data_IF_039923807709
#
_entry.id   IF_039923807709
#
_cell.length_a   1.000
_cell.length_b   1.000
_cell.length_c   1.000
_cell.angle_alpha   90.00
_cell.angle_beta   90.00
_cell.angle_gamma   90.00
#
_symmetry.space_group_name_H-M   'P 1'
#
loop_
_entity.id
_entity.type
_entity.pdbx_description
1 polymer ?
#
# COMPACT_ATOMS: atom_id res chain seq x y z
N UNK A 1 -20.23 -61.39 23.61
CA UNK A 1 -20.22 -60.26 23.60
C UNK A 1 -21.66 -59.41 23.50
N UNK A 2 -22.25 -58.60 23.78
CA UNK A 2 -23.35 -58.01 23.56
C UNK A 2 -23.42 -57.42 21.95
N UNK A 3 -24.52 -57.24 21.61
CA UNK A 3 -24.41 -56.36 19.98
C UNK A 3 -24.37 -54.64 20.29
N UNK A 4 -24.71 -54.47 21.82
CA UNK A 4 -24.49 -52.89 21.78
C UNK A 4 -22.93 -52.36 22.21
N UNK A 5 -22.44 -53.20 22.70
CA UNK A 5 -20.95 -53.20 22.90
C UNK A 5 -20.39 -52.91 21.49
N UNK A 6 -20.14 -54.03 20.74
CA UNK A 6 -19.87 -53.90 19.31
C UNK A 6 -20.31 -52.31 18.43
N UNK A 7 -21.79 -52.29 18.89
CA UNK A 7 -22.01 -51.34 17.67
C UNK A 7 -21.55 -49.65 18.42
N UNK A 8 -21.22 -49.39 19.94
CA UNK A 8 -20.42 -48.52 20.29
C UNK A 8 -19.29 -48.61 19.93
N UNK A 9 -18.48 -49.57 20.21
CA UNK A 9 -17.03 -49.65 19.54
C UNK A 9 -16.89 -49.57 17.80
N UNK A 10 -17.91 -49.98 17.09
CA UNK A 10 -17.97 -49.00 15.78
C UNK A 10 -18.12 -47.50 15.92
N UNK A 11 -19.10 -47.17 16.65
CA UNK A 11 -19.30 -45.31 16.16
C UNK A 11 -18.29 -44.63 16.63
N UNK A 12 -17.59 -45.35 18.30
CA UNK A 12 -15.87 -44.76 19.11
C UNK A 12 -15.05 -44.38 17.37
N UNK A 13 -14.81 -45.60 17.05
CA UNK A 13 -13.69 -45.28 15.67
C UNK A 13 -14.12 -44.78 14.33
N UNK A 14 -15.57 -44.11 14.88
CA UNK A 14 -15.91 -43.01 13.51
C UNK A 14 -15.86 -41.65 14.38
N UNK A 15 -16.00 -41.66 15.59
CA UNK A 15 -15.91 -40.37 16.57
C UNK A 15 -17.34 -39.61 16.59
N UNK A 16 -18.39 -41.09 16.54
CA UNK A 16 -19.94 -40.59 16.47
C UNK A 16 -20.57 -40.96 17.94
N UNK A 17 -19.69 -40.98 19.08
CA UNK A 17 -20.40 -40.74 20.60
C UNK A 17 -20.70 -39.76 21.20
N UNK A 18 -21.82 -39.51 21.64
CA UNK A 18 -21.71 -38.80 22.69
C UNK A 18 -20.47 -38.47 23.88
N UNK A 19 -20.77 -37.79 24.68
CA UNK A 19 -19.99 -37.51 25.99
C UNK A 19 -19.89 -38.63 27.09
N UNK A 20 -21.23 -38.64 27.42
CA UNK A 20 -21.40 -40.09 28.64
C UNK A 20 -21.53 -41.45 27.85
N UNK A 21 -22.14 -42.04 26.70
CA UNK A 21 -20.92 -43.21 25.93
C UNK A 21 -19.83 -43.61 25.75
N UNK A 22 -19.17 -42.11 25.58
CA UNK A 22 -17.79 -42.57 25.65
C UNK A 22 -17.27 -42.77 27.14
N UNK A 23 -17.67 -42.23 28.09
CA UNK A 23 -17.11 -42.14 29.25
C UNK A 23 -17.59 -43.53 29.95
N UNK A 24 -18.84 -43.59 29.53
CA UNK A 24 -18.88 -45.30 29.98
C UNK A 24 -18.43 -46.38 29.07
N UNK A 25 -18.22 -46.56 27.52
CA UNK A 25 -17.92 -47.18 26.91
C UNK A 25 -16.42 -47.64 26.75
N UNK A 26 -15.09 -46.38 27.58
CA UNK A 26 -14.03 -46.21 27.90
C UNK A 26 -13.69 -47.51 29.44
N UNK A 27 -14.52 -46.71 30.12
CA UNK A 27 -15.05 -47.97 31.54
C UNK A 27 -14.74 -49.48 31.27
N UNK A 28 -15.46 -49.65 30.28
CA UNK A 28 -15.65 -50.86 29.81
C UNK A 28 -14.64 -51.50 29.11
N UNK A 29 -13.95 -50.89 28.11
CA UNK A 29 -13.13 -51.09 27.58
C UNK A 29 -11.41 -51.15 28.63
N UNK A 30 -12.01 -50.76 29.73
CA UNK A 30 -10.69 -50.41 30.86
C UNK A 30 -10.70 -51.93 31.27
N UNK A 31 -12.22 -51.92 32.04
CA UNK A 31 -12.11 -53.82 32.60
C UNK A 31 -12.34 -55.06 31.63
N UNK A 32 -12.30 -54.52 30.03
CA UNK A 32 -12.07 -56.10 29.13
C UNK A 32 -10.43 -56.27 29.03
N UNK A 33 -9.77 -54.83 29.42
CA UNK A 33 -8.15 -54.79 29.72
C UNK A 33 -7.88 -55.77 30.67
N UNK A 34 -7.90 -55.14 31.82
CA UNK A 34 -8.01 -55.99 33.19
C UNK A 34 -8.53 -57.45 33.04
N UNK A 35 -9.04 -57.79 32.73
CA UNK A 35 -9.76 -59.17 32.39
C UNK A 35 -8.91 -59.80 31.73
N UNK A 36 -8.99 -59.45 30.62
CA UNK A 36 -7.55 -60.08 29.69
C UNK A 36 -6.04 -59.85 29.89
N UNK A 37 -5.61 -58.93 30.86
CA UNK A 37 -4.71 -58.93 31.74
C UNK A 37 -4.62 -60.43 32.80
N UNK A 38 -5.48 -60.24 33.12
CA UNK A 38 -5.95 -61.30 34.78
C UNK A 38 -5.44 -63.33 33.63
N UNK A 39 -6.32 -62.84 32.57
CA UNK A 39 -5.99 -64.39 32.13
C UNK A 39 -5.21 -64.75 31.38
N UNK A 40 -4.15 -63.60 30.73
CA UNK A 40 -2.81 -63.96 30.35
C UNK A 40 -1.84 -64.02 31.61
N UNK A 41 -2.16 -63.60 32.82
CA UNK A 41 -1.09 -63.71 34.05
C UNK A 41 -1.03 -65.18 34.61
N UNK A 42 -2.04 -66.06 33.97
CA UNK A 42 -2.37 -67.34 34.59
C UNK A 42 -3.05 -68.72 33.73
N UNK A 43 -1.99 -67.98 33.15
CA UNK A 43 -1.73 -69.39 32.00
C UNK A 43 -0.39 -70.14 32.44
N UNK A 44 -0.84 -71.82 32.54
CA UNK A 44 0.23 -72.36 33.26
C UNK A 44 2.05 -72.50 32.45
N UNK A 45 1.90 -72.33 30.98
CA UNK A 45 2.82 -72.52 30.29
C UNK A 45 3.85 -71.85 30.26
N UNK A 46 4.00 -70.35 30.71
CA UNK A 46 5.06 -69.40 30.29
C UNK A 46 5.54 -68.92 31.53
N UNK A 47 5.79 -69.56 32.71
CA UNK A 47 5.84 -68.58 34.10
C UNK A 47 7.49 -68.43 33.86
N UNK A 48 8.18 -68.77 33.32
CA UNK A 48 9.89 -68.65 33.69
C UNK A 48 10.78 -67.91 32.86
N UNK A 49 9.72 -67.54 31.49
CA UNK A 49 10.77 -66.96 30.37
C UNK A 49 10.60 -65.35 29.93
N UNK A 50 9.01 -65.74 30.25
CA UNK A 50 8.03 -64.45 29.72
C UNK A 50 7.70 -63.40 30.96
N UNK A 51 8.05 -63.74 32.08
CA UNK A 51 8.39 -62.21 33.08
C UNK A 51 9.10 -60.95 32.78
N UNK A 52 10.44 -61.66 32.48
CA UNK A 52 11.70 -60.86 32.58
C UNK A 52 10.86 -59.68 30.95
N UNK A 53 11.07 -60.71 29.96
CA UNK A 53 10.67 -60.02 28.57
C UNK A 53 9.05 -59.15 28.05
N UNK A 54 7.99 -59.70 28.76
CA UNK A 54 6.68 -59.41 29.08
C UNK A 54 7.06 -58.05 29.70
N UNK A 55 7.47 -57.74 31.05
CA UNK A 55 7.63 -56.84 31.62
C UNK A 55 8.40 -55.74 30.81
N UNK A 56 9.52 -55.48 29.99
CA UNK A 56 10.55 -55.39 29.20
C UNK A 56 9.36 -54.26 27.92
N UNK A 57 8.06 -54.86 27.60
CA UNK A 57 7.57 -55.00 26.48
C UNK A 57 6.57 -53.69 27.37
N UNK A 58 5.89 -54.38 28.16
CA UNK A 58 4.97 -53.43 28.57
C UNK A 58 5.75 -52.06 29.30
N UNK A 59 6.99 -52.52 30.07
CA UNK A 59 7.42 -50.75 30.21
C UNK A 59 7.83 -49.73 28.97
N UNK A 60 8.25 -50.72 27.98
CA UNK A 60 8.55 -49.92 26.91
C UNK A 60 7.17 -49.33 26.44
N UNK A 61 6.19 -49.93 26.34
CA UNK A 61 4.86 -49.32 25.30
C UNK A 61 4.36 -48.40 26.23
N UNK A 62 4.13 -48.82 27.86
CA UNK A 62 4.09 -47.61 28.79
C UNK A 62 5.05 -46.67 28.77
N UNK A 63 6.16 -46.38 28.62
CA UNK A 63 7.44 -45.47 28.50
C UNK A 63 6.99 -44.63 27.14
N UNK A 64 6.87 -45.56 25.42
CA UNK A 64 6.55 -44.78 24.69
C UNK A 64 5.26 -43.58 24.78
N UNK A 65 4.01 -44.44 25.34
CA UNK A 65 2.75 -43.62 25.84
C UNK A 65 2.41 -42.41 26.42
N UNK A 66 3.56 -42.51 27.82
CA UNK A 66 4.22 -41.48 28.50
C UNK A 66 5.03 -40.46 27.98
N UNK A 67 5.65 -40.81 26.78
CA UNK A 67 6.76 -39.81 26.00
C UNK A 67 6.10 -39.63 25.10
N UNK A 68 4.75 -40.01 24.54
CA UNK A 68 4.31 -39.10 23.97
C UNK A 68 2.96 -38.60 24.18
N UNK A 69 2.14 -38.62 25.42
CA UNK A 69 1.50 -38.07 26.13
C UNK A 69 2.60 -36.52 26.48
N UNK A 70 3.56 -36.85 26.89
CA UNK A 70 4.72 -35.39 27.32
C UNK A 70 4.94 -34.79 26.30
N UNK A 71 5.11 -35.19 25.38
CA UNK A 71 5.20 -34.24 23.68
C UNK A 71 4.15 -33.84 23.59
N UNK A 72 2.75 -34.73 23.77
CA UNK A 72 1.52 -33.92 23.18
C UNK A 72 1.52 -32.41 24.34
N UNK A 73 1.54 -33.09 25.46
CA UNK A 73 1.60 -31.54 26.47
C UNK A 73 2.47 -30.75 26.48
N UNK A 74 3.49 -31.08 26.29
CA UNK A 74 4.19 -30.04 25.62
C UNK A 74 4.22 -29.02 24.64
N UNK A 75 3.69 -29.82 23.38
CA UNK A 75 3.49 -29.45 22.26
C UNK A 75 1.65 -28.44 22.56
N UNK A 76 1.03 -28.91 23.31
CA UNK A 76 -0.50 -27.94 23.80
C UNK A 76 0.68 -26.63 24.74
N UNK A 77 0.84 -26.71 25.46
CA UNK A 77 1.70 -25.60 26.24
C UNK A 77 2.57 -24.50 25.62
N UNK A 78 2.83 -24.93 24.50
CA UNK A 78 3.85 -23.98 23.42
C UNK A 78 2.99 -23.87 22.37
N UNK A 79 1.79 -24.22 21.91
CA UNK A 79 0.91 -23.74 21.34
C UNK A 79 -0.15 -22.98 22.07
N UNK A 80 -0.27 -23.03 23.50
CA UNK A 80 -0.92 -22.35 24.52
C UNK A 80 0.09 -20.59 24.39
N UNK A 81 1.02 -21.07 24.79
CA UNK A 81 2.14 -19.56 24.68
C UNK A 81 2.21 -19.24 22.81
N UNK A 82 2.16 -19.73 22.14
CA UNK A 82 2.16 -19.16 20.55
C UNK A 82 0.97 -18.19 20.79
N UNK A 83 -0.35 -18.58 21.50
CA UNK A 83 -1.73 -18.18 20.87
C UNK A 83 -1.62 -17.08 22.09
N UNK A 84 -0.78 -16.61 23.04
CA UNK A 84 -0.82 -15.45 24.19
C UNK A 84 0.18 -14.62 23.58
N UNK A 85 0.87 -15.10 22.92
CA UNK A 85 2.02 -14.06 22.32
C UNK A 85 1.32 -13.34 20.95
N UNK A 86 0.66 -13.74 19.97
CA UNK A 86 0.30 -13.62 19.11
C UNK A 86 -1.54 -12.42 19.59
N UNK A 87 -1.72 -13.12 20.53
CA UNK A 87 -2.70 -11.66 21.41
C UNK A 87 -1.79 -10.40 21.63
N UNK A 88 -1.21 -10.89 22.74
CA UNK A 88 -0.05 -9.79 22.99
C UNK A 88 0.51 -8.49 21.51
N UNK A 89 1.21 -9.77 20.68
CA UNK A 89 1.47 -8.88 19.32
C UNK A 89 0.61 -7.95 18.56
N UNK A 90 -0.70 -8.43 18.91
CA UNK A 90 -1.96 -7.82 17.84
C UNK A 90 -2.13 -6.83 18.47
N UNK A 91 -2.13 -6.53 20.14
CA UNK A 91 -2.44 -5.15 20.76
C UNK A 91 -1.39 -4.74 20.65
N UNK A 92 0.42 -4.63 21.13
CA UNK A 92 1.07 -4.14 20.85
C UNK A 92 1.40 -3.20 19.42
N UNK A 93 0.87 -3.84 18.56
CA UNK A 93 1.33 -3.37 17.25
C UNK A 93 -0.17 -2.58 16.88
N UNK A 94 -1.43 -2.60 17.14
CA UNK A 94 -2.35 -1.71 17.36
C UNK A 94 -1.95 -0.33 17.95
N UNK A 95 -1.35 -0.46 19.32
CA UNK A 95 -0.68 0.87 19.90
C UNK A 95 0.01 1.15 19.35
N UNK A 96 1.36 0.98 18.80
CA UNK A 96 2.36 1.05 18.28
C UNK A 96 1.82 2.21 17.30
N UNK A 97 0.89 1.59 16.15
CA UNK A 97 0.56 2.38 15.17
C UNK A 97 -0.13 3.38 15.42
N UNK A 98 -0.77 3.45 16.04
CA UNK A 98 -1.81 4.50 16.86
C UNK A 98 -1.29 5.16 17.49
N UNK A 99 0.22 5.10 18.04
CA UNK A 99 0.42 6.20 18.70
C UNK A 99 1.30 7.30 17.92
N UNK A 100 0.86 8.30 18.63
CA UNK A 100 1.52 9.78 17.83
C UNK A 100 0.54 10.55 17.60
N UNK A 101 0.73 12.03 17.58
CA UNK A 101 -0.32 12.97 17.20
C UNK A 101 0.54 13.50 15.50
N UNK A 102 0.45 13.09 14.35
CA UNK A 102 -0.37 12.35 13.89
C UNK A 102 -0.20 10.96 14.49
N UNK A 103 -0.82 10.34 14.38
CA UNK A 103 -0.53 8.57 14.44
C UNK A 103 0.65 8.11 13.23
N UNK A 104 1.07 7.09 13.08
CA UNK A 104 2.16 6.58 12.38
C UNK A 104 1.62 5.67 11.31
N UNK A 105 -0.05 5.51 11.35
CA UNK A 105 -0.66 5.07 9.93
C UNK A 105 -0.41 6.17 9.23
N UNK A 106 -1.25 7.66 9.74
CA UNK A 106 -1.23 8.77 9.18
C UNK A 106 0.07 9.17 8.65
N UNK A 107 1.10 8.65 9.30
CA UNK A 107 2.19 9.64 8.91
C UNK A 107 3.05 8.85 8.23
N UNK A 108 2.62 7.24 7.63
CA UNK A 108 3.24 6.80 6.85
C UNK A 108 2.13 6.66 6.10
N UNK A 109 1.10 6.38 5.74
CA UNK A 109 -0.16 7.13 4.56
C UNK A 109 0.09 8.44 3.73
N UNK A 110 0.85 9.14 4.76
CA UNK A 110 0.98 10.59 4.10
C UNK A 110 2.43 10.86 3.08
N UNK A 111 3.43 10.46 3.90
CA UNK A 111 4.66 9.58 3.26
C UNK A 111 4.58 9.18 1.77
N UNK A 112 3.69 8.26 1.90
CA UNK A 112 3.39 7.09 0.43
C UNK A 112 2.66 8.28 -0.96
N UNK A 113 1.29 9.29 0.14
CA UNK A 113 0.51 9.85 -0.94
C UNK A 113 1.24 11.12 -1.29
N UNK A 114 2.19 11.84 -0.55
CA UNK A 114 3.19 13.23 -1.05
C UNK A 114 4.23 12.45 -2.03
N UNK A 115 4.84 11.24 -1.73
CA UNK A 115 5.33 11.10 -2.55
C UNK A 115 5.32 10.99 -3.92
N UNK A 116 4.47 10.21 -3.99
CA UNK A 116 3.76 10.34 -5.43
C UNK A 116 3.11 11.09 -5.95
N UNK A 117 2.45 12.00 -5.19
CA UNK A 117 1.92 13.52 -5.51
C UNK A 117 3.21 14.31 -6.15
N UNK A 118 4.30 14.16 -5.87
CA UNK A 118 5.24 14.96 -6.09
C UNK A 118 6.48 14.36 -7.35
N UNK A 119 6.17 13.34 -7.30
CA UNK A 119 6.69 12.60 -8.52
C UNK A 119 5.86 11.36 -9.78
N UNK A 120 4.83 11.70 -9.47
CA UNK A 120 3.88 11.12 -10.67
C UNK A 120 3.07 12.03 -10.59
N UNK A 121 2.51 12.85 -11.84
CA UNK A 121 1.62 13.43 -12.45
C UNK A 121 0.02 13.42 -12.43
N UNK A 122 -0.45 12.12 -11.60
CA UNK A 122 -1.92 11.88 -10.94
C UNK A 122 -1.11 11.11 -9.70
N UNK A 123 -0.51 11.27 -9.34
CA UNK A 123 -0.48 10.79 -7.91
C UNK A 123 -1.30 11.06 -6.41
N UNK A 124 -1.85 12.40 -7.20
CA UNK A 124 -3.01 12.94 -6.15
C UNK A 124 -4.57 12.29 -6.38
N UNK A 125 -4.01 11.21 -7.59
CA UNK A 125 -5.42 10.64 -8.25
C UNK A 125 -6.46 9.53 -7.50
N UNK A 126 -4.88 9.11 -6.27
CA UNK A 126 -5.92 8.05 -5.45
C UNK A 126 -5.65 8.04 -3.65
N UNK A 127 -6.04 7.16 -3.21
CA UNK A 127 -5.73 6.81 -1.81
C UNK A 127 -4.89 5.93 -1.68
N UNK A 128 -4.02 5.98 0.19
CA UNK A 128 -3.54 4.77 0.67
C UNK A 128 -4.52 4.63 1.58
N UNK A 129 -5.04 3.06 1.79
CA UNK A 129 -5.30 2.07 2.51
C UNK A 129 -4.60 1.45 3.22
N UNK A 130 -4.46 1.46 4.57
CA UNK A 130 -3.65 0.80 5.58
C UNK A 130 -4.16 -0.78 6.30
N UNK A 131 -3.68 -1.94 6.59
CA UNK A 131 -4.33 -2.14 7.75
C UNK A 131 -2.89 -3.26 8.45
N UNK A 132 -3.51 -3.25 9.31
CA UNK A 132 -2.41 -3.77 11.15
C UNK A 132 -2.27 -5.04 10.84
N UNK A 133 -1.51 -5.68 10.64
CA UNK A 133 -1.01 -7.03 10.49
C UNK A 133 -0.21 -7.62 11.78
N UNK A 134 -0.85 -9.26 12.33
CA UNK A 134 -0.13 -9.75 13.14
C UNK A 134 1.47 -9.51 13.26
N UNK A 135 1.76 -9.53 14.04
CA UNK A 135 3.79 -9.82 14.34
C UNK A 135 4.25 -8.37 14.09
N UNK A 136 3.61 -7.44 14.64
CA UNK A 136 4.03 -6.07 14.18
C UNK A 136 4.19 -5.28 13.18
N UNK A 137 3.09 -5.61 12.03
CA UNK A 137 3.69 -5.52 10.41
C UNK A 137 2.07 -4.45 10.48
N UNK A 138 2.79 -4.27 9.38
CA UNK A 138 1.50 -3.02 8.62
C UNK A 138 1.89 -3.15 7.30
N UNK A 139 0.21 -3.21 6.05
CA UNK A 139 0.36 -3.17 5.13
C UNK A 139 -0.29 -2.20 4.72
N UNK A 140 0.71 -1.33 3.68
CA UNK A 140 -0.43 -0.35 2.57
C UNK A 140 -0.84 -0.53 1.38
N UNK A 141 -1.55 -0.07 0.70
CA UNK A 141 -1.63 -0.63 -0.32
C UNK A 141 -2.07 0.86 -0.90
N UNK A 142 -1.76 1.30 -2.00
CA UNK A 142 -2.10 2.56 -2.94
C UNK A 142 -2.58 2.39 -4.31
N UNK A 143 -3.48 2.51 -4.78
CA UNK A 143 -4.30 2.92 -6.16
C UNK A 143 -3.25 3.41 -7.32
N UNK A 144 -3.04 2.64 -8.28
CA UNK A 144 -2.51 3.73 -9.01
C UNK A 144 -3.60 4.55 -10.30
N UNK A 145 -3.54 5.46 -10.09
CA UNK A 145 -4.54 6.27 -11.59
C UNK A 145 -4.14 6.76 -12.60
N UNK A 146 -4.53 6.92 -13.79
CA UNK A 146 -4.51 7.82 -14.70
C UNK A 146 -5.82 8.35 -14.54
N UNK A 147 -5.47 9.72 -14.87
CA UNK A 147 -6.26 10.97 -16.16
C UNK A 147 -6.71 10.90 -17.52
N UNK A 148 -7.89 10.78 -17.62
CA UNK A 148 -8.16 11.21 -19.29
C UNK A 148 -9.54 11.90 -19.55
N UNK A 149 -9.55 13.08 -20.12
CA UNK A 149 -10.71 14.05 -20.18
C UNK A 149 -10.72 14.02 -18.42
N UNK A 150 -12.58 14.02 -17.81
CA UNK A 150 -12.72 14.02 -16.88
C UNK A 150 -12.99 12.42 -16.03
N UNK A 151 -12.15 11.22 -16.52
CA UNK A 151 -12.43 9.98 -16.12
C UNK A 151 -11.08 9.76 -15.30
N UNK A 152 -11.48 9.25 -14.30
CA UNK A 152 -9.76 8.19 -13.98
C UNK A 152 -9.71 6.67 -14.10
N UNK A 153 -8.90 6.45 -14.30
CA UNK A 153 -8.84 4.97 -14.69
C UNK A 153 -7.80 4.31 -13.47
N UNK A 154 -8.20 3.30 -13.08
CA UNK A 154 -7.30 2.45 -12.48
C UNK A 154 -6.76 1.32 -12.96
N UNK A 155 -4.97 1.74 -13.10
CA UNK A 155 -3.86 1.31 -14.21
C UNK A 155 -2.89 0.47 -12.91
N UNK A 156 -3.48 0.28 -11.58
CA UNK A 156 -2.33 -0.81 -11.07
C UNK A 156 -2.42 -0.74 -9.61
N UNK A 157 -1.45 -0.96 -8.69
CA UNK A 157 -1.69 -0.60 -7.13
C UNK A 157 -0.12 -1.08 -6.55
N UNK A 158 0.29 -0.07 -5.77
CA UNK A 158 1.49 -0.30 -5.22
C UNK A 158 1.15 -0.98 -3.59
N UNK A 159 1.64 -2.32 -3.40
CA UNK A 159 1.84 -2.80 -2.23
C UNK A 159 3.05 -2.62 -1.25
N UNK A 160 2.67 -2.41 -0.22
CA UNK A 160 4.17 -1.76 0.62
C UNK A 160 3.95 -2.31 2.31
N UNK A 161 4.97 -2.76 2.91
CA UNK A 161 5.16 -3.35 4.17
C UNK A 161 6.14 -3.29 5.05
N UNK A 162 5.42 -2.75 5.99
CA UNK A 162 5.63 -2.10 7.17
C UNK A 162 6.15 -3.83 8.56
N UNK A 163 7.13 -3.38 8.92
CA UNK A 163 7.68 -4.32 10.54
C UNK A 163 8.18 -2.70 11.64
N UNK A 164 7.37 -2.34 12.05
CA UNK A 164 7.27 -1.51 12.83
C UNK A 164 7.43 0.21 12.19
N UNK A 165 8.82 0.82 11.81
CA UNK A 165 8.71 2.19 11.38
C UNK A 165 9.73 1.46 9.68
N UNK A 166 10.24 0.53 10.03
CA UNK A 166 10.84 -0.24 8.74
C UNK A 166 10.09 -0.96 7.93
N UNK A 167 10.17 0.00 6.33
CA UNK A 167 9.72 -0.28 5.09
C UNK A 167 9.59 -0.80 4.07
N UNK A 168 9.74 -1.87 3.79
CA UNK A 168 9.94 -2.04 2.19
C UNK A 168 10.14 -1.86 1.02
N UNK A 169 10.79 -2.09 0.34
CA UNK A 169 10.72 -1.63 -1.52
C UNK A 169 8.93 -2.06 -1.56
N UNK A 170 8.11 -1.03 -2.45
CA UNK A 170 6.85 -1.37 -2.90
C UNK A 170 7.12 -2.82 -3.83
N UNK A 171 6.20 -3.58 -4.08
CA UNK A 171 5.77 -4.36 -5.36
C UNK A 171 4.48 -3.57 -5.65
N UNK A 172 4.84 -3.06 -7.19
CA UNK A 172 3.95 -3.04 -7.97
C UNK A 172 3.62 -3.73 -9.06
N UNK A 173 1.91 -4.16 -9.04
CA UNK A 173 0.94 -4.68 -10.03
C UNK A 173 0.52 -3.35 -10.82
N UNK A 174 0.92 -3.64 -12.13
CA UNK A 174 0.04 -3.07 -13.32
C UNK A 174 -1.38 -4.17 -13.99
N UNK A 175 -2.08 -3.44 -13.79
CA UNK A 175 -3.35 -3.74 -14.69
C UNK A 175 -3.71 -3.66 -16.33
N UNK A 176 -4.30 -4.12 -17.13
CA UNK A 176 -4.49 -4.15 -18.23
C UNK A 176 -3.52 -3.94 -19.18
N UNK A 177 -3.53 -3.47 -20.57
CA UNK A 177 -2.39 -3.09 -21.38
C UNK A 177 -1.27 -1.73 -21.07
N UNK A 178 -0.33 -2.36 -20.26
CA UNK A 178 0.75 -1.84 -19.75
C UNK A 178 1.65 -1.17 -21.39
N UNK A 179 1.36 0.40 -21.62
CA UNK A 179 2.14 0.98 -22.36
C UNK A 179 3.42 1.22 -21.31
N UNK A 180 4.74 0.30 -21.82
CA UNK A 180 5.70 0.24 -21.45
C UNK A 180 6.73 1.37 -21.34
N UNK A 181 6.41 2.34 -21.80
CA UNK A 181 7.00 3.21 -22.05
C UNK A 181 6.41 4.47 -21.39
N UNK A 182 6.52 5.37 -20.04
CA UNK A 182 6.02 6.12 -19.70
C UNK A 182 6.23 7.40 -20.58
N UNK A 183 5.69 8.48 -20.92
CA UNK A 183 5.56 9.60 -21.21
C UNK A 183 6.97 10.08 -20.49
N UNK A 184 7.79 10.84 -21.29
CA UNK A 184 8.94 11.86 -20.63
C UNK A 184 8.52 13.15 -20.93
N UNK A 185 10.25 13.84 -20.33
CA UNK A 185 9.89 15.02 -20.77
C UNK A 185 10.91 15.95 -21.34
N UNK A 186 11.41 17.21 -22.22
CA UNK A 186 12.36 17.29 -22.71
C UNK A 186 12.94 18.46 -21.96
N UNK A 187 13.98 18.77 -21.36
CA UNK A 187 14.41 20.07 -21.31
C UNK A 187 14.70 21.11 -22.39
N UNK A 188 14.39 22.60 -22.55
CA UNK A 188 14.55 23.15 -23.11
C UNK A 188 16.00 23.32 -23.57
N UNK A 189 16.57 23.01 -24.84
CA UNK A 189 17.33 23.25 -25.19
C UNK A 189 18.58 22.16 -26.06
N UNK A 190 17.46 20.75 -25.29
CA UNK A 190 18.38 19.45 -25.03
C UNK A 190 18.57 18.61 -26.51
N UNK A 191 17.98 19.42 -27.53
CA UNK A 191 18.35 18.90 -29.14
C UNK A 191 17.38 17.78 -29.34
N UNK A 192 16.52 17.22 -28.32
CA UNK A 192 15.41 16.47 -28.81
C UNK A 192 14.25 16.73 -29.29
N UNK A 193 14.48 16.44 -30.42
CA UNK A 193 13.76 17.12 -31.86
C UNK A 193 13.03 15.89 -32.19
N UNK A 194 12.47 15.32 -31.86
CA UNK A 194 11.51 14.25 -32.00
C UNK A 194 10.03 15.24 -32.61
N UNK A 195 9.25 14.48 -33.27
CA UNK A 195 7.90 14.76 -34.20
C UNK A 195 7.09 14.89 -33.31
N UNK A 196 7.16 14.54 -31.96
CA UNK A 196 5.93 14.20 -30.71
C UNK A 196 5.27 13.47 -31.37
N UNK A 197 4.10 13.15 -30.37
CA UNK A 197 3.14 12.25 -30.82
C UNK A 197 2.03 12.96 -31.54
N UNK A 198 2.32 14.36 -32.45
CA UNK A 198 1.91 15.18 -33.07
C UNK A 198 1.03 14.30 -34.08
N UNK A 199 1.79 13.82 -34.95
CA UNK A 199 0.94 13.16 -36.14
C UNK A 199 0.18 11.95 -35.48
N UNK A 200 0.36 11.00 -34.40
CA UNK A 200 -0.84 10.66 -33.54
C UNK A 200 -1.88 11.48 -33.03
N UNK A 201 -1.90 12.46 -33.32
CA UNK A 201 -2.82 13.08 -32.15
C UNK A 201 -3.76 13.62 -33.46
N UNK A 202 -3.41 13.85 -34.86
CA UNK A 202 -4.07 14.51 -35.73
C UNK A 202 -4.55 13.34 -35.91
N UNK A 203 -4.15 12.04 -36.35
CA UNK A 203 -4.97 10.55 -36.82
C UNK A 203 -5.88 10.77 -35.87
N UNK A 204 -6.14 10.76 -34.64
CA UNK A 204 -6.90 10.86 -33.70
C UNK A 204 -8.52 11.25 -33.94
N UNK A 205 -10.18 10.58 -33.84
CA UNK A 205 -10.95 10.67 -34.32
C UNK A 205 -11.57 12.17 -34.16
N UNK A 206 -12.51 13.18 -33.88
CA UNK A 206 -12.98 13.63 -33.36
C UNK A 206 -14.03 12.98 -32.27
N UNK A 207 -14.46 13.51 -31.45
CA UNK A 207 -15.19 13.10 -29.86
C UNK A 207 -14.32 11.90 -28.87
N UNK A 208 -12.82 11.95 -29.27
CA UNK A 208 -11.96 12.15 -28.51
C UNK A 208 -11.43 12.65 -27.48
N UNK A 209 -11.14 12.33 -26.06
CA UNK A 209 -10.29 13.10 -25.17
C UNK A 209 -9.11 12.49 -24.63
N UNK A 210 -7.85 13.06 -24.62
CA UNK A 210 -6.12 12.79 -24.07
C UNK A 210 -5.49 13.68 -22.90
N UNK A 211 -5.06 13.12 -22.90
CA UNK A 211 -4.04 13.23 -21.64
C UNK A 211 -2.62 13.38 -22.22
N UNK A 212 -2.03 14.43 -22.26
CA UNK A 212 -0.39 14.62 -22.67
C UNK A 212 0.57 15.07 -21.82
N UNK A 213 1.77 14.74 -22.14
CA UNK A 213 2.36 15.49 -21.52
C UNK A 213 3.56 16.48 -22.72
N UNK A 214 3.55 17.63 -21.89
CA UNK A 214 3.97 18.60 -22.89
C UNK A 214 5.39 19.63 -22.26
N UNK A 215 6.21 19.31 -23.25
CA UNK A 215 7.23 19.79 -22.98
C UNK A 215 7.75 21.67 -23.43
N UNK A 216 8.31 22.57 -22.55
CA UNK A 216 8.14 23.61 -23.02
C UNK A 216 9.68 24.49 -23.85
N UNK A 217 9.54 24.90 -25.24
CA UNK A 217 10.73 25.40 -26.01
C UNK A 217 11.56 26.03 -24.63
N UNK A 218 10.97 27.16 -23.75
CA UNK A 218 11.76 27.69 -22.72
C UNK A 218 11.29 27.75 -21.54
N UNK A 219 12.01 27.77 -20.22
CA UNK A 219 11.99 27.60 -19.30
C UNK A 219 10.31 28.67 -18.96
N UNK A 220 9.49 28.49 -17.91
CA UNK A 220 8.19 29.09 -17.53
C UNK A 220 8.05 29.28 -16.03
N UNK A 221 7.95 30.36 -15.48
CA UNK A 221 7.50 30.45 -13.87
C UNK A 221 5.84 29.82 -14.11
N UNK A 222 5.42 29.73 -13.13
CA UNK A 222 4.39 28.97 -12.53
C UNK A 222 2.95 30.24 -13.54
N UNK A 223 3.28 31.24 -12.60
CA UNK A 223 2.26 32.22 -13.36
C UNK A 223 1.97 32.23 -15.15
N UNK A 224 3.46 32.27 -15.95
CA UNK A 224 3.18 32.50 -17.33
C UNK A 224 2.49 30.54 -17.80
N UNK A 225 3.19 29.92 -17.10
CA UNK A 225 1.78 28.71 -17.25
C UNK A 225 0.77 28.47 -17.24
N UNK A 226 -0.14 29.29 -16.22
CA UNK A 226 -1.65 29.45 -15.74
C UNK A 226 -1.64 30.11 -17.13
N UNK A 227 -1.30 31.88 -17.75
CA UNK A 227 -1.56 32.17 -18.23
C UNK A 227 -1.69 31.93 -19.69
N UNK A 228 -0.52 31.02 -20.09
CA UNK A 228 -0.45 30.21 -20.93
C UNK A 228 -1.76 29.20 -21.48
N UNK A 229 -2.32 28.72 -20.45
CA UNK A 229 -3.75 27.85 -20.85
C UNK A 229 -4.49 28.69 -20.63
N UNK A 230 -4.41 29.68 -20.16
CA UNK A 230 -6.28 30.55 -19.51
C UNK A 230 -6.99 30.91 -20.55
N UNK A 231 -8.48 30.51 -20.48
CA UNK A 231 -9.11 30.26 -21.32
C UNK A 231 -8.97 29.52 -22.49
N UNK A 232 -8.14 28.43 -22.37
CA UNK A 232 -8.25 27.40 -23.52
C UNK A 232 -8.92 26.09 -22.78
N UNK A 233 -9.78 25.39 -23.57
CA UNK A 233 -10.13 24.26 -23.80
C UNK A 233 -9.63 23.22 -23.31
N UNK A 234 -9.02 22.85 -22.26
CA UNK A 234 -8.33 22.46 -21.69
C UNK A 234 -8.00 21.84 -19.98
N UNK A 235 -7.62 21.23 -19.00
CA UNK A 235 -7.38 21.10 -17.90
C UNK A 235 -5.76 21.20 -17.88
N UNK A 236 -5.41 21.94 -16.74
CA UNK A 236 -3.66 21.47 -16.39
C UNK A 236 -3.80 21.03 -14.89
N UNK A 237 -3.03 19.70 -15.26
CA UNK A 237 -3.03 18.10 -14.19
C UNK A 237 -1.70 18.32 -12.98
N UNK A 238 -0.78 19.14 -13.83
CA UNK A 238 0.86 19.18 -12.96
C UNK A 238 1.92 19.42 -13.71
N UNK A 239 2.51 20.15 -12.48
CA UNK A 239 3.55 20.63 -13.07
C UNK A 239 5.15 20.17 -12.70
N UNK A 240 5.91 19.73 -14.10
CA UNK A 240 7.13 19.40 -12.95
C UNK A 240 8.27 20.61 -13.03
N UNK A 241 9.18 20.85 -12.06
CA UNK A 241 9.85 22.03 -11.53
C UNK A 241 11.37 21.32 -12.07
N UNK A 242 12.24 22.61 -12.40
CA UNK A 242 13.55 22.22 -12.41
C UNK A 242 14.03 22.46 -10.81
N UNK A 243 14.98 21.29 -10.61
CA UNK A 243 15.23 20.91 -9.39
C UNK A 243 16.98 20.94 -9.49
N UNK A 244 17.95 21.36 -10.45
CA UNK A 244 18.79 21.56 -10.46
C UNK A 244 19.89 20.06 -10.97
N UNK A 245 19.28 19.18 -10.55
CA UNK A 245 19.82 17.69 -10.50
C UNK A 245 19.33 17.12 -12.01
N UNK A 246 19.00 18.07 -12.94
CA UNK A 246 18.59 17.59 -14.14
C UNK A 246 19.87 17.36 -14.80
N UNK A 247 20.95 18.22 -14.80
CA UNK A 247 22.18 18.16 -15.54
C UNK A 247 22.83 17.21 -15.21
N UNK A 248 22.25 15.93 -14.46
CA UNK A 248 23.17 15.17 -14.14
C UNK A 248 23.09 13.83 -14.86
N UNK A 249 21.59 13.62 -15.52
CA UNK A 249 21.15 12.90 -16.50
C UNK A 249 21.74 12.60 -17.53
N UNK A 250 22.26 11.15 -17.77
CA UNK A 250 23.00 10.69 -18.83
C UNK A 250 22.42 10.85 -20.29
N UNK A 251 21.07 11.38 -20.31
CA UNK A 251 20.08 11.28 -21.48
C UNK A 251 20.05 12.19 -22.41
N UNK A 252 21.05 13.56 -22.39
CA UNK A 252 20.91 14.57 -23.39
C UNK A 252 19.53 15.47 -22.91
N UNK A 253 19.28 15.50 -21.42
CA UNK A 253 18.10 16.51 -21.32
C UNK A 253 16.75 15.42 -21.45
N UNK A 254 16.85 14.23 -21.48
CA UNK A 254 15.68 13.93 -21.03
C UNK A 254 15.10 13.32 -19.93
N UNK A 255 13.90 13.89 -19.14
CA UNK A 255 13.27 13.74 -17.64
C UNK A 255 12.81 12.30 -17.60
N UNK A 256 13.32 11.13 -16.86
CA UNK A 256 12.30 10.42 -16.67
C UNK A 256 11.38 10.07 -15.38
N UNK A 257 12.29 10.58 -14.04
CA UNK A 257 11.84 11.09 -13.16
C UNK A 257 11.46 12.18 -12.70
N UNK A 258 10.39 12.98 -13.10
CA UNK A 258 10.74 14.09 -12.84
C UNK A 258 9.67 14.73 -11.52
N UNK A 259 10.27 15.73 -10.61
CA UNK A 259 9.35 16.40 -9.35
C UNK A 259 8.87 17.28 -10.00
N UNK A 260 7.76 17.72 -9.15
CA UNK A 260 6.69 18.51 -9.58
C UNK A 260 5.55 18.62 -8.47
N UNK A 261 4.49 19.15 -9.23
CA UNK A 261 2.98 19.52 -8.27
C UNK A 261 2.26 19.76 -9.37
N UNK A 262 0.78 19.31 -8.21
CA UNK A 262 -0.66 19.14 -8.95
C UNK A 262 -0.99 20.91 -9.20
N UNK A 263 -1.70 21.09 -10.34
CA UNK A 263 -2.58 22.57 -10.23
C UNK A 263 -3.42 22.82 -9.18
N UNK A 264 -3.64 21.82 -8.26
CA UNK A 264 -4.35 22.10 -6.84
C UNK A 264 -3.08 22.18 -5.87
N UNK A 265 -3.59 22.86 -4.79
CA UNK A 265 -2.84 22.60 -3.26
C UNK A 265 -2.50 21.55 -2.85
N UNK A 266 -1.69 20.81 -2.39
CA UNK A 266 -1.39 19.92 -1.69
C UNK A 266 -1.25 19.80 -0.20
N UNK A 267 -2.65 20.02 0.20
CA UNK A 267 -3.22 20.09 1.84
C UNK A 267 -2.63 18.51 2.77
N UNK A 268 -1.48 19.48 3.57
CA UNK A 268 -0.93 18.48 4.93
C UNK A 268 -2.03 18.46 6.07
N UNK A 269 -2.34 17.61 6.34
CA UNK A 269 -3.30 17.60 7.85
C UNK A 269 -3.27 18.47 8.75
N UNK A 270 -1.85 19.44 8.95
CA UNK A 270 -2.11 20.39 9.94
C UNK A 270 -2.30 21.85 8.95
N UNK A 271 -3.26 21.75 7.61
CA UNK A 271 -3.40 22.79 7.00
C UNK A 271 -4.85 23.01 7.03
N UNK A 272 -5.48 21.71 7.74
CA UNK A 272 -6.92 21.39 7.60
C UNK A 272 -7.46 22.67 8.78
N UNK A 273 -8.62 23.40 8.52
CA UNK A 273 -9.87 24.32 9.88
C UNK A 273 -10.38 23.13 10.32
N UNK A 274 -10.08 22.98 11.84
CA UNK A 274 -11.37 22.10 12.47
C UNK A 274 -12.19 23.37 12.53
N UNK A 275 -13.89 22.74 12.25
CA UNK A 275 -14.80 23.32 12.25
C UNK A 275 -15.58 22.75 13.37
N UNK A 276 -15.17 21.74 13.68
CA UNK A 276 -16.17 20.82 15.31
C UNK A 276 -15.28 20.16 15.51
N UNK A 277 -15.52 20.00 17.10
CA UNK A 277 -14.73 19.11 17.57
C UNK A 277 -15.99 18.62 18.94
N UNK A 278 -16.14 17.24 18.57
CA UNK A 278 -17.13 16.36 19.70
C UNK A 278 -15.78 15.61 20.73
N UNK A 279 -15.77 15.77 21.61
CA UNK A 279 -15.08 15.02 22.67
C UNK A 279 -16.37 14.16 23.24
N UNK A 280 -16.53 12.30 23.28
CA UNK A 280 -17.22 11.45 23.88
C UNK A 280 -16.27 10.57 24.68
N UNK A 281 -16.80 10.73 26.15
CA UNK A 281 -16.22 9.71 27.00
C UNK A 281 -16.83 8.22 26.74
N UNK A 282 -15.66 7.42 25.99
CA UNK A 282 -16.09 6.26 26.08
C UNK A 282 -15.96 5.13 27.22
N UNK A 283 -16.99 4.77 27.78
CA UNK A 283 -17.59 3.83 28.90
C UNK A 283 -16.11 3.21 29.03
N UNK A 284 -16.35 2.67 30.47
CA UNK A 284 -15.63 1.98 31.59
C UNK A 284 -14.08 1.76 32.01
N UNK A 285 -13.90 2.02 30.01
CA UNK A 285 -11.56 1.85 30.38
C UNK A 285 -11.03 3.45 30.30
N UNK A 286 -12.27 4.19 30.29
CA UNK A 286 -11.83 5.39 30.34
C UNK A 286 -11.38 6.09 29.36
N UNK A 287 -11.18 5.59 27.84
CA UNK A 287 -11.16 6.24 26.30
C UNK A 287 -11.74 7.85 26.37
N UNK A 288 -11.09 8.29 25.52
CA UNK A 288 -11.73 9.70 24.48
C UNK A 288 -11.93 9.33 23.53
N UNK A 289 -13.46 9.33 22.55
CA UNK A 289 -13.56 9.18 21.40
C UNK A 289 -13.84 10.59 20.87
N UNK A 290 -12.54 11.14 20.26
CA UNK A 290 -12.72 12.68 19.69
C UNK A 290 -12.48 12.57 18.28
N UNK A 291 -14.34 13.02 17.83
CA UNK A 291 -14.62 13.29 16.85
C UNK A 291 -14.05 14.62 16.00
N UNK A 292 -13.13 15.09 15.02
CA UNK A 292 -12.96 16.48 14.03
C UNK A 292 -13.72 16.43 12.48
N UNK A 293 -14.15 17.47 13.18
CA UNK A 293 -15.07 17.78 11.58
C UNK A 293 -13.93 18.84 11.43
N UNK A 294 -13.03 19.04 9.62
CA UNK A 294 -12.23 19.65 9.20
C UNK A 294 -12.24 20.13 7.65
N UNK A 295 -12.36 21.68 7.25
CA UNK A 295 -12.64 21.67 5.94
C UNK A 295 -11.06 22.35 5.36
N UNK A 296 -10.83 21.94 4.12
CA UNK A 296 -9.17 22.67 3.54
C UNK A 296 -9.72 23.89 3.55
N UNK A 297 -8.69 25.08 3.62
CA UNK A 297 -8.37 26.32 2.90
C UNK A 297 -9.05 26.46 1.83
N UNK A 298 -9.70 28.20 1.78
CA UNK A 298 -9.91 28.21 0.06
C UNK A 298 -8.53 28.68 -0.75
N UNK A 299 -8.89 27.84 -1.97
CA UNK A 299 -8.07 28.16 -2.71
C UNK A 299 -8.85 28.71 -4.19
N UNK A 300 -8.16 29.79 -4.73
CA UNK A 300 -8.37 30.45 -6.33
C UNK A 300 -7.05 29.47 -7.40
N UNK A 301 -8.15 29.10 -8.44
CA UNK A 301 -7.16 28.31 -9.63
C UNK A 301 -6.41 29.54 -10.27
N UNK A 302 -5.07 29.03 -10.13
CA UNK A 302 -4.09 30.03 -10.10
C UNK A 302 -3.39 30.81 -9.67
N UNK A 303 -3.68 30.43 -7.85
CA UNK A 303 -3.00 31.21 -7.04
C UNK A 303 -1.56 30.48 -6.72
N UNK A 304 -0.54 30.74 -7.28
CA UNK A 304 0.64 30.17 -7.36
C UNK A 304 1.19 30.28 -6.02
N UNK A 305 0.94 31.35 -5.50
CA UNK A 305 2.21 31.42 -4.43
C UNK A 305 1.59 30.39 -3.04
N UNK A 306 0.17 29.75 -2.62
CA UNK A 306 -0.27 28.90 -2.38
C UNK A 306 0.46 27.62 -2.52
N UNK A 307 -0.03 27.33 -4.21
CA UNK A 307 0.92 25.93 -4.64
C UNK A 307 2.58 25.62 -4.32
N UNK A 308 2.72 27.25 -4.47
CA UNK A 308 4.68 26.80 -3.92
C UNK A 308 4.88 26.40 -2.71
N UNK A 309 3.74 27.08 -1.79
CA UNK A 309 4.20 27.07 -0.22
C UNK A 309 3.84 25.88 0.11
N UNK A 310 2.56 25.37 -0.37
CA UNK A 310 2.36 23.88 -0.40
C UNK A 310 3.38 22.58 -0.77
N UNK A 311 4.09 22.91 -1.71
CA UNK A 311 4.94 22.55 -2.20
C UNK A 311 6.26 22.31 -1.63
N UNK A 312 6.96 23.05 -1.40
CA UNK A 312 8.19 23.40 -0.23
C UNK A 312 7.96 22.62 1.47
N UNK A 313 6.26 22.63 1.72
CA UNK A 313 5.95 22.26 2.82
C UNK A 313 6.01 20.93 2.75
N UNK A 314 5.37 20.52 1.86
CA UNK A 314 5.28 18.76 1.30
C UNK A 314 7.02 18.66 1.32
N UNK A 315 7.55 18.84 0.46
CA UNK A 315 9.08 18.32 0.53
C UNK A 315 9.85 18.79 1.52
N UNK A 316 9.72 19.56 2.62
CA UNK A 316 10.59 19.47 4.09
C UNK A 316 9.84 18.45 4.34
N UNK A 317 8.17 18.34 4.64
CA UNK A 317 7.97 16.94 5.03
C UNK A 317 8.62 15.63 5.22
N UNK A 318 8.70 15.73 3.29
CA UNK A 318 9.30 14.26 2.74
C UNK A 318 10.84 14.10 3.16
N UNK A 319 11.68 15.19 3.36
CA UNK A 319 13.03 15.55 3.64
C UNK A 319 13.16 14.40 5.06
N UNK A 320 12.37 15.26 6.08
CA UNK A 320 12.27 14.46 7.76
C UNK A 320 11.99 12.62 7.51
N UNK A 321 11.33 12.26 6.35
CA UNK A 321 11.50 10.76 6.00
C UNK A 321 12.29 10.45 4.47
N UNK A 322 13.10 10.84 4.08
CA UNK A 322 13.88 10.36 3.21
C UNK A 322 14.36 9.10 3.07
N UNK A 323 14.57 8.44 3.93
CA UNK A 323 14.50 6.91 3.92
C UNK A 323 13.61 6.31 3.31
N UNK A 324 12.25 6.81 3.77
CA UNK A 324 11.18 6.06 3.37
C UNK A 324 11.07 6.29 1.80
N UNK A 325 10.82 7.76 1.49
CA UNK A 325 11.04 8.11 0.33
C UNK A 325 11.69 7.46 -0.95
N UNK A 326 13.04 7.21 -0.66
CA UNK A 326 13.79 6.82 -1.49
C UNK A 326 13.34 5.43 -1.79
N UNK A 327 12.89 4.34 -0.99
CA UNK A 327 12.30 3.33 -1.23
C UNK A 327 11.04 3.38 -2.13
N UNK A 328 10.32 4.09 -2.17
CA UNK A 328 8.86 4.63 -3.30
C UNK A 328 9.54 4.72 -4.45
N UNK A 329 10.77 5.77 -4.39
CA UNK A 329 10.84 6.22 -5.69
C UNK A 329 12.05 5.42 -6.35
N UNK A 330 12.50 5.76 -8.09
CA UNK A 330 13.51 5.30 -8.55
C UNK A 330 14.68 6.05 -8.18
N UNK A 331 15.53 5.56 -7.09
CA UNK A 331 17.29 6.08 -6.96
C UNK A 331 16.40 6.42 -5.72
N UNK A 332 17.16 7.91 -5.49
CA UNK A 332 17.72 9.09 -4.93
C UNK A 332 16.93 10.08 -4.88
N UNK A 333 16.24 10.92 -4.37
CA UNK A 333 15.82 12.37 -4.63
C UNK A 333 16.53 12.98 -4.43
N UNK A 334 17.35 13.27 -3.17
CA UNK A 334 18.17 14.27 -2.64
C UNK A 334 17.31 15.99 -2.26
N UNK A 335 16.19 15.46 -1.75
CA UNK A 335 15.18 16.40 -0.90
C UNK A 335 16.24 17.71 -0.59
N UNK A 336 17.09 17.42 0.27
CA UNK A 336 18.04 18.66 0.78
C UNK A 336 17.61 19.80 -0.21
N UNK A 337 19.09 19.05 -1.11
CA UNK A 337 19.51 19.84 -2.38
C UNK A 337 18.28 20.46 -3.96
N UNK A 338 17.67 19.41 -3.37
CA UNK A 338 16.29 20.30 -3.98
C UNK A 338 15.79 21.27 -3.37
N UNK A 339 15.85 21.18 -2.04
CA UNK A 339 14.96 23.12 -1.61
C UNK A 339 15.66 23.73 -1.20
N UNK A 340 17.10 23.26 -1.50
CA UNK A 340 18.36 24.36 -1.24
C UNK A 340 18.13 25.14 -3.03
N UNK A 341 18.01 24.37 -4.04
CA UNK A 341 17.73 24.77 -5.34
C UNK A 341 16.13 25.98 -5.55
N UNK A 342 15.34 25.31 -5.47
CA UNK A 342 14.14 25.78 -5.16
C UNK A 342 14.04 27.61 -4.09
N UNK A 343 14.81 27.22 -3.05
CA UNK A 343 14.77 28.11 -2.51
C UNK A 343 15.95 29.78 -3.02
N UNK A 344 16.61 29.19 -3.43
CA UNK A 344 17.52 30.30 -4.54
C UNK A 344 17.11 30.67 -5.94
N UNK A 345 16.22 29.66 -6.36
CA UNK A 345 16.01 30.33 -8.53
C UNK A 345 14.66 29.89 -8.02
N UNK A 346 14.08 29.65 -7.09
CA UNK A 346 12.18 29.96 -7.51
C UNK A 346 12.11 28.54 -8.23
N UNK A 347 10.60 28.93 -8.73
CA UNK A 347 10.21 27.73 -9.27
C UNK A 347 10.07 28.49 -10.77
N UNK A 348 10.67 27.27 -11.54
CA UNK A 348 11.03 27.22 -13.46
C UNK A 348 9.98 25.80 -13.81
N UNK A 349 9.25 25.97 -14.52
CA UNK A 349 8.88 24.62 -15.12
C UNK A 349 9.10 24.39 -17.26
N UNK A 350 9.89 22.76 -17.41
CA UNK A 350 10.14 22.78 -18.22
C UNK A 350 8.96 22.12 -19.07
N UNK A 351 8.12 21.82 -18.69
CA UNK A 351 6.78 21.25 -19.09
C UNK A 351 5.45 21.09 -18.30
N UNK A 352 4.15 20.81 -18.53
CA UNK A 352 2.97 20.56 -18.23
C UNK A 352 2.36 18.87 -19.07
N UNK A 353 1.86 18.70 -17.25
CA UNK A 353 0.72 17.81 -17.99
C UNK A 353 -0.73 18.04 -17.77
N UNK A 354 -1.43 18.01 -19.00
CA UNK A 354 -3.21 18.60 -19.60
C UNK A 354 -3.77 17.44 -19.76
N UNK A 355 -5.19 17.61 -19.85
CA UNK A 355 -6.15 16.79 -20.16
C UNK A 355 -6.96 17.87 -20.87
N UNK A 356 -7.80 17.14 -22.34
CA UNK A 356 -8.89 17.82 -22.92
C UNK A 356 -9.20 16.93 -24.37
N UNK A 357 -10.35 17.94 -24.94
CA UNK A 357 -10.78 17.37 -26.25
C UNK A 357 -9.35 17.29 -27.42
N UNK A 358 -9.08 16.19 -27.96
CA UNK A 358 -8.01 16.01 -28.83
C UNK A 358 -7.72 17.04 -29.88
N UNK A 359 -8.91 17.52 -30.34
CA UNK A 359 -8.43 18.83 -31.14
C UNK A 359 -8.46 19.91 -30.81
N UNK A 360 -8.40 20.28 -29.00
CA UNK A 360 -7.92 21.87 -28.49
C UNK A 360 -6.73 21.33 -28.18
N UNK A 361 -6.02 20.27 -28.17
CA UNK A 361 -4.60 19.78 -27.40
C UNK A 361 -3.74 19.99 -29.23
N UNK A 362 -4.67 19.32 -30.04
CA UNK A 362 -4.06 19.75 -31.54
C UNK A 362 -3.50 21.30 -31.82
N UNK A 363 -4.66 22.28 -31.38
CA UNK A 363 -3.80 23.51 -31.97
C UNK A 363 -2.79 24.35 -31.12
N UNK A 364 -2.20 22.88 -29.96
CA UNK A 364 -0.70 23.64 -28.90
C UNK A 364 0.46 22.92 -30.01
N UNK A 365 0.50 22.18 -31.48
CA UNK A 365 1.40 22.18 -31.89
C UNK A 365 1.61 23.45 -33.16
N UNK A 366 0.84 24.61 -33.06
CA UNK A 366 0.96 25.70 -33.58
C UNK A 366 1.85 27.13 -32.92
N UNK A 367 1.98 26.59 -31.60
CA UNK A 367 2.39 27.26 -30.41
C UNK A 367 3.86 27.27 -30.00
N UNK A 368 5.02 28.26 -30.64
CA UNK A 368 6.54 28.06 -30.74
C UNK A 368 6.92 28.06 -29.25
N UNK A 369 5.91 27.94 -27.95
CA UNK A 369 5.94 27.83 -26.64
C UNK A 369 5.88 26.25 -26.21
N UNK A 370 5.69 25.17 -27.26
CA UNK A 370 5.76 24.20 -26.89
C UNK A 370 6.54 23.57 -27.83
N UNK A 371 7.46 22.69 -27.11
CA UNK A 371 8.86 21.93 -27.80
C UNK A 371 8.32 20.60 -28.20
N UNK A 372 7.62 19.95 -27.45
CA UNK A 372 7.29 18.48 -27.36
C UNK A 372 6.01 18.12 -26.70
N UNK A 373 5.03 17.04 -27.03
CA UNK A 373 3.82 16.41 -26.56
C UNK A 373 4.29 14.86 -26.87
N UNK A 374 3.84 14.57 -25.68
CA UNK A 374 3.76 13.22 -25.99
C UNK A 374 2.50 12.28 -25.20
N UNK A 375 1.62 11.54 -25.45
CA UNK A 375 0.71 11.20 -25.23
C UNK A 375 0.40 10.29 -24.24
N UNK A 376 0.02 9.86 -23.45
CA UNK A 376 -0.28 9.21 -21.58
C UNK A 376 -1.59 8.22 -22.45
N UNK A 377 -2.59 8.76 -22.41
CA UNK A 377 -3.39 8.11 -22.57
C UNK A 377 -4.85 9.03 -23.33
N UNK A 378 -5.58 7.92 -24.48
CA UNK A 378 -6.27 8.23 -24.77
C UNK A 378 -7.95 7.54 -24.92
N UNK A 379 -9.02 8.40 -24.62
CA UNK A 379 -10.60 8.30 -24.12
C UNK A 379 -11.51 8.62 -24.98
N UNK A 380 -12.70 7.66 -24.88
CA UNK A 380 -13.84 8.13 -25.53
C UNK A 380 -14.14 9.32 -25.17
N UNK A 381 -15.45 10.39 -25.76
CA UNK A 381 -15.87 11.96 -25.36
C UNK A 381 -15.99 11.54 -23.77
N UNK A 382 -15.75 12.38 -22.81
CA UNK A 382 -15.93 12.13 -21.62
C UNK A 382 -16.04 13.77 -21.11
N UNK A 383 -16.09 14.92 -22.45
CA UNK A 383 -15.87 16.19 -21.71
C UNK A 383 -16.64 17.08 -21.70
N UNK A 384 -17.33 17.50 -20.58
CA UNK A 384 -18.31 18.84 -20.64
C UNK A 384 -17.58 20.15 -20.28
N UNK A 385 -17.84 20.91 -21.05
CA UNK A 385 -17.56 22.62 -20.49
C UNK A 385 -18.45 23.02 -19.40
N UNK A 386 -17.49 23.14 -18.29
CA UNK A 386 -18.22 23.28 -17.05
C UNK A 386 -18.75 24.90 -16.56
#
# INVERSE_FOLDING_TARGET
MSDDFKRKLEAYEKGELNEAELETLEKELDKLEEYQEFLQENDPQEQVNASTLSINKKQNKMLRHGKWKARFQTALVAIGIFIVFTIFSTIFTGIYYSWGSPDRVDVFRNIIDNTLTVTNPYGNRGGTSTSSTSYFGLQATRNLNKVVGHDQIEVGELKMNFLFSWMTIPEEQNYGRVNHEQPMFALPGSGVTGEGDWNQLENLPEGTVVSAYVSFSTLLETQEVFDFFDGRNMDLLWFPVTTGIENEYPFDGIILDPIGFPSSPIWLDDDFIVTERTEENSGWFGGKIVSETAESPEYEEGDYQVLHNQFMKTLTFLEQHENKVNNIVWGRLNLSEIIDYLNENGFQHYGAVITGPTKEILQLQEEDTIALLEIDEVGFWNWEEL
#
